data_IF_841844224260
#
_entry.id   IF_841844224260
#
_cell.length_a   1.000
_cell.length_b   1.000
_cell.length_c   1.000
_cell.angle_alpha   90.00
_cell.angle_beta   90.00
_cell.angle_gamma   90.00
#
_symmetry.space_group_name_H-M   'P 1'
#
loop_
_entity.id
_entity.type
_entity.pdbx_description
1 polymer ?
#
# COMPACT_ATOMS: atom_id res chain seq x y z
N UNK A 1 28.21 5.96 -1.41
CA UNK A 1 27.11 5.93 -0.03
C UNK A 1 26.73 4.31 0.65
N UNK A 2 27.05 3.56 1.45
CA UNK A 2 26.75 2.85 2.20
C UNK A 2 25.31 1.77 1.73
N UNK A 3 25.06 0.92 1.22
CA UNK A 3 23.88 0.24 0.96
C UNK A 3 23.07 0.21 2.18
N UNK A 4 22.32 0.77 2.63
CA UNK A 4 21.07 0.93 3.73
C UNK A 4 20.62 -0.78 3.54
N UNK A 5 21.53 -1.60 4.69
CA UNK A 5 20.38 -3.17 5.15
C UNK A 5 19.12 -3.00 5.03
N UNK A 6 18.07 -3.72 4.17
CA UNK A 6 17.21 -3.96 4.80
C UNK A 6 16.90 -4.01 6.37
N UNK A 7 16.02 -3.77 7.26
CA UNK A 7 15.69 -3.85 8.36
C UNK A 7 15.06 -4.63 8.98
N UNK A 8 14.47 -5.48 7.83
CA UNK A 8 13.86 -7.13 8.21
C UNK A 8 14.56 -8.02 7.45
N UNK A 9 14.87 -9.35 7.35
CA UNK A 9 15.08 -10.18 5.66
C UNK A 9 13.43 -9.80 5.29
N UNK A 10 13.55 -10.38 3.73
CA UNK A 10 12.36 -10.37 2.94
C UNK A 10 11.51 -11.14 3.54
N UNK A 11 11.93 -12.63 4.19
CA UNK A 11 11.49 -13.41 4.46
C UNK A 11 9.95 -12.85 5.85
N UNK A 12 10.45 -11.88 6.26
CA UNK A 12 9.49 -10.94 7.61
C UNK A 12 8.14 -10.62 6.83
N UNK A 13 9.05 -9.68 5.58
CA UNK A 13 8.29 -8.67 5.04
C UNK A 13 6.89 -9.58 3.53
N UNK A 14 7.40 -11.04 3.58
CA UNK A 14 6.82 -11.74 3.28
C UNK A 14 5.85 -12.68 4.20
N UNK A 15 5.68 -12.87 4.98
CA UNK A 15 5.18 -13.09 6.14
C UNK A 15 3.78 -12.32 6.91
N UNK A 16 4.37 -10.97 6.52
CA UNK A 16 3.18 -9.76 7.14
C UNK A 16 2.41 -9.77 5.99
N UNK A 17 2.63 -9.75 4.52
CA UNK A 17 1.91 -10.05 4.29
C UNK A 17 0.83 -10.78 3.26
N UNK A 18 1.55 -12.38 4.19
CA UNK A 18 0.80 -13.63 3.73
C UNK A 18 -0.20 -13.23 5.10
N UNK A 19 -0.03 -12.65 6.28
CA UNK A 19 -0.69 -12.60 7.60
C UNK A 19 -1.68 -11.41 7.34
N UNK A 20 -1.89 -10.24 6.19
CA UNK A 20 -2.82 -9.55 5.61
C UNK A 20 -3.63 -10.45 4.77
N UNK A 21 -2.84 -11.05 3.78
CA UNK A 21 -3.98 -11.68 3.26
C UNK A 21 -4.82 -12.60 3.46
N UNK A 22 -4.15 -13.67 4.23
CA UNK A 22 -5.50 -14.29 5.41
C UNK A 22 -6.04 -13.49 5.91
N UNK A 23 -5.97 -12.40 6.76
CA UNK A 23 -7.09 -11.30 7.70
C UNK A 23 -8.25 -10.99 6.11
N UNK A 24 -7.46 -10.79 5.02
CA UNK A 24 -8.31 -9.99 4.06
C UNK A 24 -9.19 -10.96 3.49
N UNK A 25 -8.84 -12.40 3.57
CA UNK A 25 -9.84 -13.81 3.11
C UNK A 25 -11.00 -13.65 4.29
N UNK A 26 -10.63 -13.90 5.17
CA UNK A 26 -12.14 -13.29 6.32
C UNK A 26 -12.82 -12.28 6.27
N UNK A 27 -12.62 -11.55 5.74
CA UNK A 27 -13.26 -10.41 5.49
C UNK A 27 -13.92 -9.84 3.94
N UNK A 28 -13.67 -10.91 3.25
CA UNK A 28 -14.12 -10.65 1.98
C UNK A 28 -13.37 -9.70 1.33
N UNK A 29 -12.36 -9.42 1.20
CA UNK A 29 -11.41 -8.33 0.61
C UNK A 29 -10.34 -8.61 -0.12
N UNK A 30 -10.81 -7.92 -1.87
CA UNK A 30 -9.90 -9.04 -3.04
C UNK A 30 -8.52 -8.25 -2.72
N UNK A 31 -8.33 -6.92 -2.29
CA UNK A 31 -7.16 -6.01 -1.95
C UNK A 31 -7.09 -5.13 -1.16
N UNK A 32 -6.21 -4.70 -0.29
CA UNK A 32 -5.85 -3.56 0.79
C UNK A 32 -4.98 -2.59 -0.36
N UNK A 33 -5.26 -1.24 0.04
CA UNK A 33 -4.88 -0.05 -0.37
C UNK A 33 -4.20 0.44 1.30
N UNK A 34 -2.75 0.42 0.92
CA UNK A 34 -2.03 1.11 2.13
C UNK A 34 -1.73 2.43 1.51
N UNK A 35 -1.28 3.66 2.23
CA UNK A 35 -1.59 5.24 1.84
C UNK A 35 0.08 5.77 2.99
N UNK A 36 -0.60 5.17 4.10
CA UNK A 36 0.11 5.72 4.84
C UNK A 36 1.89 5.41 5.13
N UNK A 37 3.08 6.17 5.58
CA UNK A 37 4.38 6.08 5.98
C UNK A 37 4.26 4.43 6.64
N UNK A 38 3.72 3.95 7.83
CA UNK A 38 3.78 3.42 8.80
C UNK A 38 3.34 1.61 8.35
N UNK A 39 2.49 2.03 7.15
CA UNK A 39 1.44 0.77 6.40
C UNK A 39 2.30 0.16 5.28
N UNK A 40 2.87 1.25 4.98
CA UNK A 40 3.76 0.63 3.64
C UNK A 40 5.43 0.34 3.68
N UNK A 41 5.62 0.87 4.84
CA UNK A 41 7.14 0.52 5.86
C UNK A 41 6.51 -1.08 6.18
N UNK A 42 5.25 -1.21 7.17
CA UNK A 42 5.05 -2.37 7.18
C UNK A 42 5.81 -3.56 6.33
N UNK A 43 4.68 -3.15 5.23
CA UNK A 43 4.43 -4.33 4.09
C UNK A 43 6.03 -4.33 2.77
N UNK A 44 6.76 -3.39 3.06
CA UNK A 44 8.04 -2.86 1.85
C UNK A 44 9.26 -2.98 2.53
N UNK A 45 9.60 -2.28 4.11
CA UNK A 45 10.18 -1.93 4.52
C UNK A 45 11.17 -0.19 4.14
N UNK A 46 10.33 0.15 3.14
CA UNK A 46 10.85 1.31 2.21
C UNK A 46 10.62 2.53 3.44
N UNK A 47 11.44 3.23 3.32
CA UNK A 47 11.75 4.78 4.19
C UNK A 47 12.09 5.83 3.11
N UNK A 48 11.93 6.84 3.08
CA UNK A 48 12.16 7.68 2.83
C UNK A 48 11.55 9.23 3.36
N UNK A 49 12.63 10.07 3.08
CA UNK A 49 11.92 11.50 3.58
C UNK A 49 10.92 12.09 2.86
N UNK A 50 10.72 11.43 1.45
CA UNK A 50 9.64 12.51 1.29
C UNK A 50 8.29 12.50 1.69
N UNK A 51 8.40 11.36 2.55
CA UNK A 51 6.95 11.85 3.73
C UNK A 51 6.76 12.48 4.74
N UNK A 52 7.50 13.78 4.46
CA UNK A 52 7.26 14.69 5.16
C UNK A 52 6.69 15.70 4.03
N UNK A 53 5.92 15.54 2.96
CA UNK A 53 5.26 15.99 2.93
C UNK A 53 3.60 15.44 2.77
N UNK A 54 2.27 15.87 3.54
CA UNK A 54 1.38 15.33 4.43
C UNK A 54 0.51 15.19 3.10
N UNK A 55 0.74 15.32 2.29
CA UNK A 55 -0.45 15.27 0.58
C UNK A 55 -0.02 14.19 -0.01
N UNK A 56 1.66 14.47 -0.46
CA UNK A 56 2.19 13.65 -1.78
C UNK A 56 1.79 12.12 -2.12
N UNK A 57 0.94 11.66 -2.22
CA UNK A 57 0.67 10.26 -2.32
C UNK A 57 1.73 9.45 -3.04
N UNK A 58 1.52 8.22 -2.13
CA UNK A 58 2.22 6.91 -2.15
C UNK A 58 1.41 5.79 -2.11
N UNK A 59 1.08 4.76 -2.76
CA UNK A 59 0.65 3.84 -2.48
C UNK A 59 1.08 2.37 -2.36
N UNK A 60 0.65 1.06 -1.83
CA UNK A 60 0.92 -0.10 -2.17
C UNK A 60 -0.39 -0.91 -1.86
N UNK A 61 -0.74 -1.21 -3.40
CA UNK A 61 -1.89 -2.57 -3.00
C UNK A 61 -1.34 -4.03 -2.93
N UNK A 62 -2.06 -4.14 -1.87
CA UNK A 62 -1.09 -5.78 -1.60
C UNK A 62 -2.80 -6.43 -2.14
N UNK A 63 -2.80 -7.14 -3.40
CA UNK A 63 -3.87 -8.16 -3.50
C UNK A 63 -3.98 -9.26 -2.45
N UNK A 64 -4.75 -10.25 -2.31
CA UNK A 64 -5.51 -11.27 -2.17
C UNK A 64 -4.68 -12.57 -2.17
N UNK A 65 -4.14 -12.54 -3.23
CA UNK A 65 -2.89 -13.45 -3.58
C UNK A 65 -1.62 -12.68 -4.67
N UNK A 66 -0.68 -13.24 -4.22
CA UNK A 66 0.62 -12.50 -5.04
C UNK A 66 1.12 -11.79 -4.23
N UNK A 67 2.47 -11.02 -5.11
CA UNK A 67 3.56 -9.90 -4.17
C UNK A 67 2.61 -8.43 -4.44
N UNK A 68 2.73 -7.94 -3.32
CA UNK A 68 2.05 -6.20 -3.07
C UNK A 68 3.11 -5.35 -4.80
N UNK A 69 2.12 -4.65 -5.27
CA UNK A 69 2.49 -3.17 -6.31
C UNK A 69 2.41 -2.12 -5.34
N UNK A 70 3.89 -1.65 -5.91
CA UNK A 70 4.11 0.01 -5.68
C UNK A 70 3.70 0.38 -6.65
N UNK A 71 2.29 1.56 -5.90
CA UNK A 71 2.74 2.36 -6.97
C UNK A 71 2.47 4.50 -6.68
N UNK A 72 4.04 4.66 -7.07
CA UNK A 72 4.34 5.76 -6.56
C UNK A 72 5.10 6.44 -7.21
N UNK A 73 5.21 8.12 -6.94
CA UNK A 73 6.46 9.17 -7.91
C UNK A 73 7.64 8.35 -8.61
N UNK A 74 8.14 8.68 -9.57
CA UNK A 74 9.21 8.06 -10.00
C UNK A 74 10.43 8.56 -9.59
N UNK A 75 10.35 9.33 -8.81
CA UNK A 75 11.30 9.64 -7.59
C UNK A 75 11.98 8.37 -6.45
N UNK A 76 10.65 7.83 -6.16
CA UNK A 76 10.99 7.36 -5.02
C UNK A 76 11.30 5.70 -5.74
N UNK A 77 11.10 5.42 -7.59
CA UNK A 77 11.33 4.04 -7.78
C UNK A 77 12.79 3.46 -7.49
N UNK A 78 14.07 4.16 -7.97
CA UNK A 78 15.43 3.31 -7.25
C UNK A 78 15.79 2.97 -5.92
N UNK A 79 15.04 3.64 -4.74
CA UNK A 79 14.74 2.98 -3.57
C UNK A 79 13.59 2.38 -3.42
N UNK A 80 12.95 2.10 -3.49
CA UNK A 80 11.46 1.14 -3.53
C UNK A 80 12.28 -0.20 -4.38
N UNK A 81 12.96 0.00 -5.10
CA UNK A 81 13.53 -0.85 -6.19
C UNK A 81 14.97 -1.51 -5.35
N UNK A 82 15.12 -1.19 -4.57
CA UNK A 82 17.00 -1.83 -3.04
C UNK A 82 16.16 -2.60 -2.69
N UNK A 83 14.58 -2.76 -2.38
CA UNK A 83 13.86 -3.59 -1.58
C UNK A 83 13.44 -4.88 -1.77
N UNK A 84 12.62 -5.50 -1.67
CA UNK A 84 11.82 -6.81 -2.11
C UNK A 84 10.76 -6.90 -2.90
N UNK A 85 10.16 -6.04 -3.39
CA UNK A 85 9.13 -5.47 -4.48
C UNK A 85 9.88 -5.15 -5.61
N UNK A 86 9.45 -6.10 -6.58
CA UNK A 86 9.23 -6.17 -8.09
C UNK A 86 8.10 -5.37 -8.96
N UNK A 87 7.43 -5.36 -8.89
CA UNK A 87 5.81 -4.56 -9.21
C UNK A 87 6.00 -2.70 -8.66
N UNK A 88 6.60 -2.01 -9.18
CA UNK A 88 7.01 -1.07 -9.16
C UNK A 88 6.60 -0.03 -9.95
N UNK A 89 5.00 0.53 -9.82
CA UNK A 89 5.07 1.59 -10.87
C UNK A 89 4.78 2.79 -10.26
N UNK A 90 5.18 3.71 -11.72
CA UNK A 90 5.93 5.32 -11.23
C UNK A 90 4.87 5.86 -12.10
N UNK A 91 4.67 7.23 -11.49
CA UNK A 91 3.89 8.58 -12.74
C UNK A 91 4.71 9.71 -12.10
N UNK A 92 5.01 10.49 -13.07
CA UNK A 92 5.79 11.80 -13.03
C UNK A 92 5.59 13.02 -12.04
N UNK A 93 5.70 12.86 -10.91
CA UNK A 93 5.07 13.97 -10.21
C UNK A 93 5.90 14.90 -9.55
N UNK A 94 5.29 16.25 -9.46
CA UNK A 94 3.76 16.32 -9.35
C UNK A 94 3.18 16.67 -10.19
N UNK A 95 1.63 16.00 -10.78
CA UNK A 95 0.88 15.95 -12.04
C UNK A 95 0.28 17.00 -11.77
N UNK A 96 -0.66 17.76 -12.12
CA UNK A 96 -1.73 18.34 -11.46
C UNK A 96 -3.14 18.05 -12.59
N UNK A 97 -3.13 17.49 -13.08
CA UNK A 97 -3.92 16.72 -13.81
C UNK A 97 -4.56 15.10 -13.16
N UNK A 98 -3.16 14.64 -12.83
CA UNK A 98 -3.30 13.10 -12.89
C UNK A 98 -2.23 12.64 -11.59
N UNK A 99 -1.85 12.64 -10.81
CA UNK A 99 -0.97 12.66 -9.53
C UNK A 99 -0.98 11.28 -9.26
N UNK A 100 -0.94 10.39 -10.13
CA UNK A 100 -0.73 8.90 -9.94
C UNK A 100 -2.69 8.13 -9.86
N UNK A 101 -3.33 9.31 -10.15
CA UNK A 101 -5.44 8.46 -10.06
C UNK A 101 -4.81 7.54 -11.29
N UNK A 102 -4.95 7.78 -12.15
CA UNK A 102 -4.94 6.87 -12.81
C UNK A 102 -4.33 5.51 -12.99
N UNK A 103 -2.85 5.85 -12.35
CA UNK A 103 -2.05 4.59 -12.45
C UNK A 103 -3.20 3.57 -11.51
N UNK A 104 -2.86 4.36 -10.28
CA UNK A 104 -3.45 3.61 -8.94
C UNK A 104 -4.62 2.57 -9.85
N UNK A 105 -5.73 3.24 -10.16
CA UNK A 105 -7.37 3.21 -10.74
C UNK A 105 -6.75 1.68 -11.44
N UNK A 106 -6.02 1.79 -12.50
CA UNK A 106 -5.55 0.01 -13.31
C UNK A 106 -4.96 -0.47 -12.56
N UNK A 107 -4.04 0.26 -11.63
CA UNK A 107 -3.25 -1.25 -10.82
C UNK A 107 -4.70 -2.16 -9.99
N UNK A 108 -5.45 -1.35 -9.65
CA UNK A 108 -6.58 -1.81 -8.52
C UNK A 108 -7.74 -2.79 -9.88
N UNK A 109 -7.80 -2.06 -10.87
CA UNK A 109 -8.93 -2.76 -12.23
C UNK A 109 -8.08 -4.36 -12.01
N UNK A 110 -7.35 -4.34 -12.31
CA UNK A 110 -5.83 -5.54 -13.00
C UNK A 110 -5.82 -6.54 -11.59
N UNK A 111 -5.74 -6.23 -10.29
CA UNK A 111 -5.97 -7.28 -9.01
C UNK A 111 -7.53 -7.56 -8.75
N UNK A 112 -8.59 -6.51 -8.99
CA UNK A 112 -9.76 -6.78 -7.99
C UNK A 112 -10.46 -7.03 -9.32
N UNK A 113 -11.31 -8.76 -8.74
CA UNK A 113 -12.71 -8.50 -9.59
C UNK A 113 -13.72 -7.30 -9.58
N UNK A 114 -14.59 -7.63 -11.08
CA UNK A 114 -15.68 -6.44 -10.94
C UNK A 114 -16.64 -6.98 -9.78
N UNK A 115 -17.02 -5.52 -9.30
CA UNK A 115 -17.68 -5.98 -7.82
C UNK A 115 -16.87 -6.01 -6.61
N UNK A 116 -15.62 -6.51 -6.59
CA UNK A 116 -15.06 -6.50 -5.46
C UNK A 116 -14.59 -5.44 -4.54
N UNK A 117 -13.98 -5.94 -3.35
CA UNK A 117 -13.56 -4.90 -2.24
C UNK A 117 -12.39 -4.86 -2.41
N UNK A 118 -12.07 -3.43 -2.30
CA UNK A 118 -10.98 -3.10 -2.02
C UNK A 118 -10.62 -2.11 -0.37
N UNK A 119 -10.22 -2.94 0.53
CA UNK A 119 -9.76 -2.45 1.91
C UNK A 119 -8.56 -1.35 1.89
N UNK A 120 -9.18 -0.25 2.67
CA UNK A 120 -8.25 0.52 3.45
C UNK A 120 -8.74 1.16 4.58
N UNK A 121 -7.90 1.84 5.49
CA UNK A 121 -7.67 1.90 6.64
C UNK A 121 -7.92 3.78 7.09
N UNK A 122 -9.32 3.50 7.61
CA UNK A 122 -10.24 5.01 7.20
C UNK A 122 -11.05 4.62 8.82
N UNK A 123 -10.55 4.51 9.56
CA UNK A 123 -11.38 4.29 10.87
C UNK A 123 -10.40 5.26 11.54
N UNK A 124 -11.20 4.99 13.32
CA UNK A 124 -10.22 5.87 14.30
C UNK A 124 -8.56 5.83 14.17
N UNK A 125 -8.43 7.14 13.79
CA UNK A 125 -6.85 7.08 14.13
C UNK A 125 -5.98 6.71 12.91
N UNK A 126 -7.02 6.66 11.88
CA UNK A 126 -5.98 6.46 10.16
C UNK A 126 -6.54 7.27 9.36
N UNK A 127 -6.08 7.36 8.23
CA UNK A 127 -6.33 8.20 7.17
C UNK A 127 -5.79 7.75 5.93
N UNK A 128 -6.58 8.11 4.76
CA UNK A 128 -6.10 7.61 3.12
C UNK A 128 -5.12 8.80 2.99
N UNK A 129 -3.98 8.73 2.56
CA UNK A 129 -3.02 9.97 2.25
C UNK A 129 -2.98 10.37 1.22
N UNK A 130 -4.30 11.02 0.52
CA UNK A 130 -4.40 11.40 -0.75
C UNK A 130 -5.40 12.69 -0.92
N UNK A 131 -5.43 13.59 -1.61
CA UNK A 131 -6.31 14.73 -1.81
C UNK A 131 -7.55 14.26 -2.15
N UNK A 132 -8.85 14.64 -1.33
CA UNK A 132 -10.35 13.63 -1.04
C UNK A 132 -10.57 13.84 -2.69
N UNK A 133 -10.54 15.11 -3.82
CA UNK A 133 -11.45 14.68 -5.05
C UNK A 133 -10.84 13.56 -5.56
N UNK A 134 -9.15 13.36 -5.37
CA UNK A 134 -8.37 12.41 -6.28
C UNK A 134 -9.05 10.76 -5.69
N UNK A 135 -9.26 11.02 -4.43
CA UNK A 135 -9.76 9.63 -3.34
C UNK A 135 -11.45 9.19 -4.45
N UNK A 136 -12.03 10.63 -4.14
CA UNK A 136 -13.43 10.78 -4.98
C UNK A 136 -13.28 10.10 -6.60
N UNK A 137 -11.95 10.51 -7.42
CA UNK A 137 -11.67 10.04 -8.84
C UNK A 137 -11.48 8.51 -8.86
N UNK A 138 -10.59 8.10 -7.69
CA UNK A 138 -10.34 6.70 -7.79
C UNK A 138 -11.55 5.68 -7.94
N UNK A 139 -12.09 6.21 -6.62
CA UNK A 139 -13.23 5.56 -6.86
C UNK A 139 -14.46 5.61 -7.55
N UNK A 140 -14.59 6.63 -8.72
CA UNK A 140 -14.98 6.61 -9.53
C UNK A 140 -14.81 5.52 -10.82
N UNK A 141 -13.29 5.93 -11.39
CA UNK A 141 -13.05 4.76 -11.76
C UNK A 141 -12.66 3.65 -11.51
N UNK A 142 -12.78 3.22 -10.56
CA UNK A 142 -12.64 1.86 -10.22
C UNK A 142 -14.26 0.82 -10.45
N UNK A 143 -14.75 1.81 -10.18
CA UNK A 143 -16.69 1.29 -9.96
C UNK A 143 -17.21 -0.21 -11.32
N UNK A 144 -17.62 -0.77 -10.92
CA UNK A 144 -18.51 -1.27 -9.65
C UNK A 144 -17.83 -2.25 -8.15
N UNK A 145 -16.33 -2.04 -8.38
CA UNK A 145 -15.36 -2.15 -7.15
C UNK A 145 -16.00 -1.22 -6.06
N UNK A 146 -15.59 -1.74 -4.71
CA UNK A 146 -15.56 -1.02 -3.71
C UNK A 146 -14.58 -0.43 -2.72
N UNK A 147 -14.74 0.53 -1.71
CA UNK A 147 -13.48 0.67 -0.80
C UNK A 147 -14.69 0.53 0.08
N UNK A 148 -13.94 -0.56 1.30
CA UNK A 148 -14.43 -0.38 2.21
C UNK A 148 -13.11 -0.43 3.69
N UNK A 149 -13.69 -0.09 4.69
CA UNK A 149 -12.63 0.29 5.82
C UNK A 149 -11.83 -1.23 6.22
N UNK A 150 -10.62 -1.11 6.35
CA UNK A 150 -9.68 -2.26 6.76
C UNK A 150 -8.97 -1.80 7.49
N UNK A 151 -8.93 -1.07 9.23
CA UNK A 151 -8.95 -0.97 10.05
C UNK A 151 -8.45 -2.14 10.73
N UNK A 152 -9.67 -2.78 11.05
CA UNK A 152 -9.28 -3.99 12.10
C UNK A 152 -8.60 -5.14 11.30
N UNK A 153 -8.59 -4.89 10.38
CA UNK A 153 -7.71 -6.36 9.24
C UNK A 153 -6.07 -5.78 9.58
N UNK A 154 -5.74 -4.23 9.22
CA UNK A 154 -4.25 -3.70 9.26
C UNK A 154 -3.82 -3.36 10.64
N UNK A 155 -4.56 -3.34 11.74
CA UNK A 155 -4.34 -3.16 13.39
C UNK A 155 -4.29 -4.31 13.77
N UNK A 156 -5.10 -5.50 13.53
CA UNK A 156 -4.59 -7.01 13.92
C UNK A 156 -3.87 -7.11 13.83
N UNK A 157 -3.26 -7.42 12.24
CA UNK A 157 -2.08 -8.00 12.24
C UNK A 157 -0.53 -6.91 12.76
N UNK A 158 -0.61 -6.05 12.48
CA UNK A 158 0.16 -5.11 13.71
C UNK A 158 0.53 -5.19 14.95
N UNK A 159 -0.74 -5.88 15.56
CA UNK A 159 -1.05 -5.97 17.34
C UNK A 159 0.27 -6.95 17.81
N UNK A 160 0.38 -8.24 16.93
CA UNK A 160 1.06 -8.87 17.18
C UNK A 160 1.95 -9.29 16.56
N UNK A 161 3.25 -8.79 17.13
CA UNK A 161 4.54 -8.95 16.91
C UNK A 161 5.33 -10.11 16.93
N UNK A 162 5.92 -10.06 15.62
CA UNK A 162 6.69 -11.04 15.05
C UNK A 162 8.27 -10.78 16.18
N UNK A 163 8.60 -12.32 15.91
CA UNK A 163 10.29 -12.55 17.05
C UNK A 163 11.49 -10.98 16.46
N UNK A 164 10.82 -11.38 15.20
CA UNK A 164 11.92 -10.39 14.16
C UNK A 164 11.90 -9.05 14.79
N UNK A 165 10.21 -8.37 15.07
CA UNK A 165 10.03 -7.27 15.40
C UNK A 165 10.55 -7.02 16.84
N UNK A 166 10.00 -7.67 17.53
CA UNK A 166 10.88 -7.95 19.25
C UNK A 166 12.38 -7.85 19.49
N UNK A 167 12.79 -8.40 18.60
CA UNK A 167 14.10 -8.43 18.72
C UNK A 167 14.83 -7.12 18.48
N UNK A 168 14.18 -6.15 17.61
CA UNK A 168 14.77 -4.54 17.02
C UNK A 168 14.57 -3.69 18.04
#
# INVERSE_FOLDING_TARGET
>A
MPEAKPIFPTAEYQGRVARLQSAMQAQAMDALLLSTPADIFYVTGFLTRFWESPARPWFVVVPIDGEPVAVIPSIGAELMGRGWLKDIRTWDAPDPVDDGVSLLAETILQHVPSGGAIGTPMGLETHVRMPMADFARVTALIAPRRIIDATAVVQRVREIKSEAEIAK
#
